data_IF_680446822416
#
_entry.id   IF_680446822416
#
_cell.length_a   1.000
_cell.length_b   1.000
_cell.length_c   1.000
_cell.angle_alpha   90.00
_cell.angle_beta   90.00
_cell.angle_gamma   90.00
#
_symmetry.space_group_name_H-M   'P 1'
#
loop_
_entity.id
_entity.type
_entity.pdbx_description
1 polymer ?
#
# COMPACT_ATOMS: atom_id res chain seq x y z
N UNK A 1 23.44 3.03 25.43
CA UNK A 1 22.21 3.17 25.58
C UNK A 1 21.69 4.13 24.51
N UNK A 2 21.20 3.22 23.39
CA UNK A 2 20.55 4.16 22.37
C UNK A 2 19.16 5.17 22.47
N UNK A 3 19.18 5.88 22.76
CA UNK A 3 17.83 6.20 23.37
C UNK A 3 16.53 6.26 21.59
N UNK A 4 16.33 5.19 21.88
CA UNK A 4 14.99 4.95 20.52
C UNK A 4 14.14 5.95 20.35
N UNK A 5 14.14 6.71 19.17
CA UNK A 5 13.63 7.92 19.06
C UNK A 5 12.42 7.60 18.79
N UNK A 6 11.46 8.30 20.19
CA UNK A 6 9.99 7.73 19.63
C UNK A 6 9.09 8.00 18.65
N UNK A 7 8.91 6.86 17.47
CA UNK A 7 8.46 6.99 15.99
C UNK A 7 6.72 8.00 16.38
N UNK A 8 7.13 9.09 16.00
CA UNK A 8 5.85 10.26 16.19
C UNK A 8 4.66 9.70 16.06
N UNK A 9 3.91 9.87 16.96
CA UNK A 9 2.68 9.46 17.36
C UNK A 9 1.88 10.60 15.84
N UNK A 10 1.36 9.65 15.02
CA UNK A 10 0.53 10.20 13.97
C UNK A 10 -0.59 10.61 14.30
N UNK A 11 -1.62 11.84 13.84
CA UNK A 11 -2.34 12.10 14.07
C UNK A 11 -3.79 11.26 13.34
N UNK A 12 -5.08 10.90 13.72
CA UNK A 12 -5.82 9.80 12.91
C UNK A 12 -6.40 10.12 11.86
N UNK A 13 -5.73 9.39 10.98
CA UNK A 13 -6.62 9.77 9.26
C UNK A 13 -8.17 9.88 9.16
N UNK A 14 -8.54 10.95 8.36
CA UNK A 14 -9.66 10.66 8.20
C UNK A 14 -10.33 9.84 6.96
N UNK A 15 -11.72 9.66 7.28
CA UNK A 15 -12.28 8.36 6.52
C UNK A 15 -13.64 8.68 6.19
N UNK A 16 -14.35 8.20 4.94
CA UNK A 16 -15.22 8.26 4.21
C UNK A 16 -16.13 7.14 3.94
N UNK A 17 -17.08 6.72 3.49
CA UNK A 17 -17.88 5.64 2.56
C UNK A 17 -17.78 4.04 3.24
N UNK A 18 -16.49 4.01 4.11
CA UNK A 18 -16.35 2.62 4.91
C UNK A 18 -15.92 2.87 6.03
N UNK A 19 -16.00 1.98 7.15
CA UNK A 19 -15.35 1.84 8.59
C UNK A 19 -15.24 0.65 8.90
N UNK A 20 -14.06 0.26 9.81
CA UNK A 20 -13.85 -1.00 10.76
C UNK A 20 -15.31 -1.48 11.58
N UNK A 21 -15.99 -0.24 11.96
CA UNK A 21 -17.13 -0.47 12.70
C UNK A 21 -18.30 -0.78 12.07
N UNK A 22 -18.17 -0.11 10.74
CA UNK A 22 -19.84 -0.28 9.85
C UNK A 22 -19.33 -1.23 9.19
N UNK A 23 -18.35 -2.32 9.38
CA UNK A 23 -17.97 -3.66 8.57
C UNK A 23 -19.31 -5.10 8.99
N UNK A 24 -19.69 -4.99 7.67
CA UNK A 24 -20.74 -6.34 7.71
C UNK A 24 -19.79 -7.65 8.30
N UNK A 25 -20.45 -8.59 8.84
CA UNK A 25 -19.36 -9.60 9.02
C UNK A 25 -19.28 -10.39 8.16
N UNK A 26 -18.39 -11.32 7.69
CA UNK A 26 -18.33 -11.96 6.64
C UNK A 26 -19.02 -13.08 6.12
N UNK A 27 -20.14 -13.50 7.29
CA UNK A 27 -21.01 -14.45 7.03
C UNK A 27 -22.15 -13.50 6.10
N UNK A 28 -22.30 -12.44 6.58
CA UNK A 28 -23.54 -11.35 5.93
C UNK A 28 -22.81 -10.93 5.02
N UNK A 29 -21.65 -11.23 4.50
CA UNK A 29 -21.27 -9.42 3.21
C UNK A 29 -21.65 -10.98 1.78
N UNK A 30 -22.40 -9.62 1.10
CA UNK A 30 -22.63 -9.98 -0.18
C UNK A 30 -22.15 -9.35 -1.21
N UNK A 31 -22.66 -10.23 -2.67
CA UNK A 31 -22.25 -9.97 -3.79
C UNK A 31 -22.05 -8.33 -4.08
N UNK A 32 -23.09 -7.44 -3.67
CA UNK A 32 -23.62 -6.09 -3.56
C UNK A 32 -22.42 -5.57 -3.54
N UNK A 33 -22.33 -5.47 -2.02
CA UNK A 33 -21.30 -5.09 -0.86
C UNK A 33 -20.22 -4.86 -0.93
N UNK A 34 -19.47 -6.05 -1.85
CA UNK A 34 -18.08 -6.20 -2.16
C UNK A 34 -18.10 -5.56 -3.64
N UNK A 35 -19.11 -5.45 -4.64
CA UNK A 35 -18.79 -4.72 -5.93
C UNK A 35 -19.11 -3.01 -5.06
N UNK A 36 -20.14 -2.78 -4.33
CA UNK A 36 -20.09 -1.27 -4.00
C UNK A 36 -18.43 -0.40 -3.35
N UNK A 37 -17.79 -1.60 -2.76
CA UNK A 37 -16.71 -1.32 -2.09
C UNK A 37 -15.42 -1.06 -3.25
N UNK A 38 -15.75 -2.15 -4.16
CA UNK A 38 -14.89 -1.75 -5.28
C UNK A 38 -15.19 -0.33 -6.27
N UNK A 39 -16.33 0.44 -6.39
CA UNK A 39 -16.52 1.28 -6.90
C UNK A 39 -15.67 2.85 -6.68
N UNK A 40 -15.55 2.66 -5.37
CA UNK A 40 -14.70 4.11 -4.89
C UNK A 40 -13.40 4.94 -5.74
N UNK A 41 -12.81 3.81 -6.64
CA UNK A 41 -11.53 3.90 -6.74
C UNK A 41 -11.80 4.10 -8.39
N UNK A 42 -13.39 4.62 -8.71
CA UNK A 42 -13.44 5.04 -10.36
C UNK A 42 -14.43 4.09 -10.97
N UNK A 43 -14.71 3.95 -11.96
CA UNK A 43 -16.10 3.44 -12.67
C UNK A 43 -15.77 2.35 -13.05
N UNK A 44 -16.66 1.05 -12.90
CA UNK A 44 -16.51 -0.01 -12.82
C UNK A 44 -17.24 -0.98 -14.01
N UNK A 45 -17.45 0.58 -15.10
CA UNK A 45 -18.69 -0.37 -15.80
C UNK A 45 -17.57 -0.33 -17.12
N UNK A 46 -16.53 -0.27 -17.07
CA UNK A 46 -15.04 -0.59 -18.01
C UNK A 46 -14.95 -2.10 -17.94
N UNK A 47 -15.34 -2.78 -19.52
CA UNK A 47 -14.84 -4.62 -19.21
C UNK A 47 -13.41 -4.42 -19.36
N UNK A 48 -12.70 -3.84 -18.89
CA UNK A 48 -10.57 -3.87 -18.75
C UNK A 48 -10.81 -4.46 -17.27
N UNK A 49 -9.98 -5.48 -17.46
CA UNK A 49 -9.19 -6.29 -16.28
C UNK A 49 -8.69 -4.61 -15.97
N UNK A 50 -8.25 -4.52 -14.57
CA UNK A 50 -7.18 -3.97 -13.89
C UNK A 50 -7.10 -3.72 -12.73
N UNK A 51 -5.59 -3.64 -12.20
CA UNK A 51 -5.26 -3.95 -11.04
C UNK A 51 -5.16 -2.92 -9.80
N UNK A 52 -5.32 -2.22 -8.53
CA UNK A 52 -4.55 -1.59 -7.85
C UNK A 52 -3.96 -2.27 -6.54
N UNK A 53 -2.71 -1.47 -6.68
CA UNK A 53 -1.57 -1.95 -5.09
C UNK A 53 -2.16 -1.07 -4.25
N UNK A 54 -2.35 -1.49 -3.26
CA UNK A 54 -2.16 -0.78 -1.95
C UNK A 54 -1.32 -1.52 -0.66
N UNK A 55 -1.12 -0.36 0.65
CA UNK A 55 -0.18 -1.24 1.61
C UNK A 55 -1.10 -0.87 2.68
N UNK A 56 -1.05 -1.87 3.42
CA UNK A 56 -2.10 -1.99 4.95
C UNK A 56 -0.71 -1.78 6.02
N UNK A 57 -0.19 -0.85 6.18
CA UNK A 57 1.13 -1.36 6.71
C UNK A 57 2.06 -2.13 5.84
N UNK A 58 2.87 -3.21 6.25
CA UNK A 58 3.68 -4.26 5.42
C UNK A 58 3.15 -5.35 4.41
N UNK A 59 1.76 -4.94 4.89
CA UNK A 59 1.08 -6.21 4.13
C UNK A 59 0.29 -5.51 3.05
N UNK A 60 0.42 -6.28 1.53
CA UNK A 60 0.06 -5.49 0.61
C UNK A 60 -1.57 -5.95 0.41
N UNK A 61 -2.39 -4.45 -0.23
CA UNK A 61 -3.62 -5.37 -1.01
C UNK A 61 -3.67 -5.06 -2.06
N UNK A 62 -4.48 -6.14 -2.74
CA UNK A 62 -4.53 -5.77 -4.45
C UNK A 62 -6.22 -5.92 -4.35
N UNK A 63 -6.31 -4.70 -5.05
CA UNK A 63 -7.69 -4.65 -5.50
C UNK A 63 -7.77 -4.88 -7.09
N UNK A 64 -8.64 -6.13 -7.54
CA UNK A 64 -8.96 -6.85 -8.70
C UNK A 64 -10.26 -6.13 -9.07
N UNK A 65 -10.42 -5.23 -10.13
CA UNK A 65 -11.40 -5.69 -11.19
C UNK A 65 -11.08 -6.11 -12.41
N UNK A 66 -12.35 -6.83 -12.29
CA UNK A 66 -12.88 -7.36 -14.04
C UNK A 66 -11.49 -7.93 -14.30
N UNK A 67 -10.91 -9.30 -13.10
CA UNK A 67 -10.18 -10.78 -13.63
C UNK A 67 -10.93 -11.30 -14.92
N UNK A 68 -10.44 -11.88 -15.82
CA UNK A 68 -11.04 -12.57 -16.52
C UNK A 68 -10.08 -14.26 -17.00
N UNK A 69 -10.56 -14.93 -16.94
CA UNK A 69 -9.90 -16.31 -17.25
C UNK A 69 -10.80 -17.42 -18.17
N UNK A 70 -9.98 -18.35 -18.07
CA UNK A 70 -11.08 -19.48 -18.79
C UNK A 70 -12.29 -20.23 -18.02
N UNK A 71 -11.97 -19.94 -16.71
CA UNK A 71 -12.96 -20.35 -15.59
C UNK A 71 -13.93 -19.48 -15.07
N UNK A 72 -14.06 -17.86 -15.45
CA UNK A 72 -14.78 -16.90 -15.22
C UNK A 72 -14.39 -15.49 -15.19
N UNK A 73 -14.76 -14.98 -14.70
CA UNK A 73 -14.03 -13.29 -13.68
C UNK A 73 -14.47 -13.20 -12.52
N UNK A 74 -13.38 -12.63 -11.61
CA UNK A 74 -13.51 -11.95 -10.81
C UNK A 74 -13.33 -10.49 -10.40
N UNK A 75 -13.79 -10.10 -9.24
CA UNK A 75 -13.61 -8.48 -8.74
C UNK A 75 -13.14 -8.68 -7.46
N UNK A 76 -12.63 -8.16 -6.41
CA UNK A 76 -12.90 -7.61 -5.16
C UNK A 76 -11.17 -7.66 -4.60
N UNK A 77 -10.91 -8.25 -3.54
CA UNK A 77 -9.76 -7.74 -2.37
C UNK A 77 -9.25 -9.39 -1.91
N UNK A 78 -7.84 -8.98 -2.30
CA UNK A 78 -6.68 -9.89 -1.64
C UNK A 78 -5.85 -9.15 -0.74
N UNK A 79 -5.62 -9.37 0.49
CA UNK A 79 -4.51 -8.97 1.26
C UNK A 79 -3.66 -10.13 1.73
N UNK A 80 -2.46 -10.12 1.74
CA UNK A 80 -1.41 -10.81 2.11
C UNK A 80 -0.82 -10.41 3.65
N UNK A 81 -0.75 -11.09 4.12
CA UNK A 81 -0.42 -10.94 5.87
C UNK A 81 0.48 -11.92 6.03
N UNK A 82 1.77 -10.63 5.90
CA UNK A 82 3.02 -10.79 6.03
C UNK A 82 3.12 -12.09 5.04
N UNK A 83 4.15 -13.72 5.47
CA UNK A 83 4.47 -14.63 4.23
C UNK A 83 3.34 -15.69 5.21
N UNK A 84 2.26 -15.00 5.50
CA UNK A 84 1.49 -16.81 6.35
C UNK A 84 0.41 -17.01 5.63
N UNK A 85 -0.05 -15.60 5.65
CA UNK A 85 -1.70 -15.68 4.80
C UNK A 85 -2.09 -15.42 3.61
N UNK A 86 -2.89 -15.70 2.81
CA UNK A 86 -3.15 -15.01 1.90
C UNK A 86 -4.93 -14.84 1.70
N UNK A 87 -5.75 -13.66 2.49
CA UNK A 87 -6.61 -13.61 2.34
C UNK A 87 -7.45 -12.86 1.49
N UNK A 88 -8.40 -13.41 0.48
CA UNK A 88 -9.24 -13.27 -0.48
C UNK A 88 -10.76 -13.07 -0.33
N UNK A 89 -11.52 -11.75 -1.01
CA UNK A 89 -13.11 -11.32 -0.48
C UNK A 89 -13.23 -10.82 -1.42
N UNK A 90 -13.97 -11.61 -2.82
CA UNK A 90 -14.06 -11.43 -4.01
C UNK A 90 -15.84 -11.95 -4.14
N UNK A 91 -16.40 -11.48 -5.89
CA UNK A 91 -17.29 -11.71 -6.52
C UNK A 91 -16.73 -12.94 -7.83
N UNK A 92 -17.33 -13.93 -7.72
CA UNK A 92 -16.69 -14.49 -8.96
C UNK A 92 -17.84 -14.79 -9.56
N UNK A 93 -17.92 -15.05 -11.63
CA UNK A 93 -19.03 -15.06 -11.87
C UNK A 93 -18.35 -16.43 -12.95
N UNK A 94 -18.66 -17.56 -12.91
CA UNK A 94 -17.96 -18.97 -13.37
C UNK A 94 -18.46 -18.55 -14.94
N UNK A 95 -17.70 -19.23 -15.98
CA UNK A 95 -17.93 -19.25 -17.01
C UNK A 95 -18.96 -20.85 -17.53
N UNK A 96 -20.10 -20.57 -17.62
CA UNK A 96 -21.11 -21.93 -17.76
C UNK A 96 -21.05 -22.08 -19.50
N UNK A 97 -21.50 -23.26 -20.33
CA UNK A 97 -21.40 -23.23 -21.54
C UNK A 97 -23.16 -22.94 -21.72
N UNK A 98 -23.66 -22.44 -22.45
CA UNK A 98 -24.83 -22.07 -22.89
C UNK A 98 -25.85 -23.44 -22.85
N UNK A 99 -25.19 -24.55 -23.03
CA UNK A 99 -25.84 -25.66 -22.95
C UNK A 99 -26.63 -26.14 -21.35
N UNK A 100 -25.96 -26.05 -20.52
CA UNK A 100 -25.91 -26.40 -19.43
C UNK A 100 -26.65 -25.20 -18.33
N UNK A 101 -26.73 -23.86 -19.20
CA UNK A 101 -27.41 -22.68 -18.48
C UNK A 101 -29.05 -22.98 -19.00
N UNK A 102 -29.26 -23.30 -20.46
CA UNK A 102 -30.61 -23.81 -20.81
C UNK A 102 -30.84 -24.88 -19.90
N UNK A 103 -30.57 -26.21 -19.91
CA UNK A 103 -30.08 -27.01 -19.02
C UNK A 103 -30.86 -26.85 -17.30
N UNK A 104 -30.28 -25.77 -16.73
CA UNK A 104 -30.99 -25.22 -15.92
C UNK A 104 -31.50 -23.90 -15.71
N UNK A 105 -32.07 -23.89 -17.13
CA UNK A 105 -33.33 -22.78 -16.94
C UNK A 105 -33.20 -21.42 -16.89
N UNK A 106 -31.53 -20.97 -16.77
CA UNK A 106 -30.98 -19.90 -16.71
C UNK A 106 -30.31 -18.89 -17.88
N UNK A 107 -30.30 -17.95 -18.10
CA UNK A 107 -29.90 -17.33 -19.36
C UNK A 107 -28.36 -16.69 -18.41
N UNK A 108 -27.91 -16.06 -17.41
CA UNK A 108 -26.70 -16.11 -17.23
C UNK A 108 -26.14 -16.62 -16.11
N UNK A 109 -24.85 -16.76 -16.01
CA UNK A 109 -24.48 -17.90 -14.56
C UNK A 109 -24.97 -16.88 -13.31
N UNK A 110 -24.88 -17.63 -12.15
CA UNK A 110 -24.90 -16.56 -11.05
C UNK A 110 -23.52 -16.41 -10.35
N UNK A 111 -23.37 -14.74 -9.85
CA UNK A 111 -22.00 -14.66 -9.54
C UNK A 111 -22.26 -14.94 -7.94
N UNK A 112 -21.64 -15.53 -7.24
CA UNK A 112 -21.27 -15.90 -6.09
C UNK A 112 -20.12 -15.02 -5.20
N UNK A 113 -20.39 -14.82 -3.85
CA UNK A 113 -19.23 -14.19 -2.94
C UNK A 113 -18.06 -15.42 -3.09
N UNK A 114 -16.81 -15.24 -2.97
CA UNK A 114 -15.83 -15.64 -2.02
C UNK A 114 -15.04 -14.94 -1.26
N UNK A 115 -15.36 -15.50 0.05
CA UNK A 115 -14.50 -15.84 1.15
C UNK A 115 -13.48 -16.71 1.42
N UNK A 116 -12.63 -16.25 1.49
CA UNK A 116 -11.52 -17.65 1.34
C UNK A 116 -9.85 -17.13 2.07
N UNK A 117 -9.41 -17.67 2.73
CA UNK A 117 -7.93 -17.84 2.92
C UNK A 117 -7.26 -18.83 2.73
N UNK A 118 -5.57 -18.95 2.09
CA UNK A 118 -4.71 -19.36 1.52
C UNK A 118 -3.48 -19.35 2.74
N UNK A 119 -3.43 -20.20 3.49
CA UNK A 119 -2.11 -20.93 4.29
C UNK A 119 -0.77 -20.94 3.19
N UNK A 120 0.14 -19.66 3.33
CA UNK A 120 1.58 -20.47 2.52
C UNK A 120 2.23 -20.59 2.89
N UNK A 121 2.42 -20.72 4.59
CA UNK A 121 3.70 -21.43 5.16
C UNK A 121 3.65 -22.90 5.35
N UNK A 122 2.10 -23.29 5.04
CA UNK A 122 2.25 -24.67 4.80
C UNK A 122 2.26 -25.23 3.45
N UNK A 123 2.83 -24.31 2.08
CA UNK A 123 3.18 -24.91 1.22
C UNK A 123 1.97 -25.56 0.12
N UNK A 124 0.74 -25.29 1.32
CA UNK A 124 -0.81 -25.41 0.70
C UNK A 124 -1.13 -24.48 -0.48
N UNK A 125 -1.45 -24.81 -1.73
CA UNK A 125 -2.48 -23.69 -2.35
C UNK A 125 -3.86 -23.95 -2.63
N UNK A 126 -3.89 -24.94 -1.55
CA UNK A 126 -6.01 -24.88 -1.09
C UNK A 126 -6.28 -23.81 -0.93
N UNK A 127 -7.73 -22.95 -1.16
CA UNK A 127 -8.47 -22.08 -0.30
C UNK A 127 -8.76 -22.47 0.49
N UNK A 128 -9.22 -22.25 1.58
CA UNK A 128 -10.22 -22.65 2.53
C UNK A 128 -10.91 -21.70 2.60
N UNK A 129 -12.25 -22.19 2.16
CA UNK A 129 -13.25 -21.26 2.56
C UNK A 129 -14.08 -20.46 3.90
N UNK A 130 -14.07 -19.46 4.06
CA UNK A 130 -14.55 -19.08 5.34
C UNK A 130 -15.29 -19.54 6.13
N UNK A 131 -16.51 -19.90 4.63
CA UNK A 131 -17.79 -21.10 5.55
C UNK A 131 -17.85 -21.69 5.83
N UNK A 132 -16.76 -22.85 5.31
CA UNK A 132 -16.34 -24.08 5.82
C UNK A 132 -14.90 -24.16 7.26
N UNK A 133 -14.70 -22.89 7.23
CA UNK A 133 -13.87 -22.97 8.60
C UNK A 133 -14.30 -23.21 9.73
N UNK A 134 -13.92 -23.75 10.69
CA UNK A 134 -14.76 -24.13 11.92
C UNK A 134 -13.69 -23.69 13.22
N UNK A 135 -12.42 -23.24 12.91
CA UNK A 135 -11.47 -22.93 13.71
C UNK A 135 -12.16 -21.06 14.20
N UNK A 136 -12.75 -21.27 14.73
CA UNK A 136 -13.24 -19.57 15.43
C UNK A 136 -12.72 -18.33 15.79
N UNK A 137 -11.27 -18.93 16.08
CA UNK A 137 -9.84 -18.06 16.13
C UNK A 137 -9.65 -17.16 14.87
N UNK A 138 -9.53 -18.19 14.15
CA UNK A 138 -9.16 -17.45 12.73
C UNK A 138 -10.50 -17.02 11.80
N UNK A 139 -11.65 -17.49 12.32
CA UNK A 139 -12.77 -16.60 11.67
C UNK A 139 -12.66 -15.24 12.06
N UNK A 140 -12.26 -14.76 13.52
CA UNK A 140 -12.14 -13.70 14.20
C UNK A 140 -11.37 -13.26 13.46
N UNK A 141 -10.50 -13.27 12.95
CA UNK A 141 -9.26 -13.12 12.66
C UNK A 141 -9.48 -12.37 10.94
N UNK A 142 -10.20 -13.17 10.32
CA UNK A 142 -10.31 -12.70 9.04
C UNK A 142 -11.62 -11.92 9.29
N UNK A 143 -12.38 -11.05 9.72
CA UNK A 143 -13.60 -10.73 9.88
C UNK A 143 -12.60 -9.37 10.90
N UNK A 144 -11.69 -9.61 11.06
CA UNK A 144 -10.85 -8.77 11.92
C UNK A 144 -10.26 -7.79 10.12
N UNK A 145 -9.44 -8.41 9.79
CA UNK A 145 -8.67 -8.11 8.57
C UNK A 145 -9.79 -7.57 7.65
N UNK A 146 -11.00 -8.15 7.55
CA UNK A 146 -12.27 -7.39 6.72
C UNK A 146 -12.79 -5.96 7.10
N UNK A 147 -12.58 -5.75 8.34
CA UNK A 147 -13.04 -4.63 9.28
C UNK A 147 -11.85 -3.66 8.31
N UNK A 148 -10.24 -4.02 8.92
CA UNK A 148 -9.21 -3.37 8.55
C UNK A 148 -9.54 -3.05 6.94
N UNK A 149 -9.62 -3.72 5.98
CA UNK A 149 -9.79 -3.59 5.12
C UNK A 149 -10.85 -2.13 4.68
N UNK A 150 -12.28 -2.18 5.34
CA UNK A 150 -13.15 -1.52 5.15
C UNK A 150 -12.83 0.23 5.63
N UNK A 151 -11.45 0.12 6.84
CA UNK A 151 -10.99 0.97 7.07
C UNK A 151 -10.05 2.00 6.41
N UNK A 152 -9.34 1.08 5.72
CA UNK A 152 -8.27 1.20 4.36
C UNK A 152 -9.41 1.69 3.32
N UNK A 153 -9.97 1.46 2.85
CA UNK A 153 -10.70 1.91 1.91
C UNK A 153 -11.73 3.01 2.13
N UNK A 154 -11.84 3.44 3.59
CA UNK A 154 -12.38 4.46 4.00
C UNK A 154 -11.97 5.91 3.97
N UNK A 155 -10.58 5.39 4.33
CA UNK A 155 -9.58 6.29 4.06
C UNK A 155 -8.72 6.98 2.40
N UNK A 156 -8.97 5.76 2.35
CA UNK A 156 -8.83 6.16 0.65
C UNK A 156 -9.61 6.24 -0.16
N UNK A 157 -11.11 6.54 0.35
CA UNK A 157 -12.88 6.95 -0.04
C UNK A 157 -12.10 8.77 0.22
N UNK A 158 -11.99 9.22 1.49
CA UNK A 158 -11.56 10.51 2.09
C UNK A 158 -10.71 10.92 0.86
N UNK A 159 -9.34 10.28 0.92
CA UNK A 159 -8.36 10.73 0.15
C UNK A 159 -8.88 11.15 -1.50
N UNK A 160 -9.25 10.52 -2.32
CA UNK A 160 -9.45 10.43 -3.58
C UNK A 160 -11.05 11.80 -3.31
N UNK A 161 -11.88 12.32 -2.62
CA UNK A 161 -12.53 13.02 -2.77
C UNK A 161 -12.03 14.44 -2.84
N UNK A 162 -10.81 14.71 -1.52
CA UNK A 162 -10.59 15.88 -1.42
C UNK A 162 -9.45 16.12 -1.96
N UNK A 163 -8.98 15.19 -3.59
CA UNK A 163 -7.75 15.53 -3.83
C UNK A 163 -6.57 15.30 -3.48
N UNK A 164 -6.65 14.27 -2.82
CA UNK A 164 -4.83 13.28 -2.27
C UNK A 164 -4.20 14.04 -1.10
N UNK A 165 -4.58 14.53 -0.55
CA UNK A 165 -3.83 16.12 0.64
C UNK A 165 -2.56 15.59 1.02
N UNK A 166 -2.70 14.16 1.34
CA UNK A 166 -1.63 13.69 2.38
C UNK A 166 -0.36 13.37 1.00
N UNK A 167 -0.69 13.45 -0.24
CA UNK A 167 0.39 13.54 -1.23
C UNK A 167 0.25 14.83 -1.82
N UNK A 168 -0.43 15.80 -1.86
CA UNK A 168 -0.19 16.92 -1.74
C UNK A 168 0.92 17.60 -1.19
N UNK A 169 0.72 17.24 -0.10
CA UNK A 169 1.28 18.12 1.41
C UNK A 169 3.01 17.76 1.36
N UNK A 170 3.16 16.28 0.51
CA UNK A 170 4.41 15.65 0.44
C UNK A 170 5.23 16.38 -1.27
N UNK A 171 3.94 16.24 -1.93
CA UNK A 171 4.48 16.77 -2.91
C UNK A 171 5.03 18.43 -3.26
N UNK A 172 4.47 19.15 -2.43
CA UNK A 172 4.97 21.07 -1.85
C UNK A 172 5.88 21.14 -1.17
N UNK A 173 6.41 20.29 -0.25
CA UNK A 173 7.34 20.38 0.52
C UNK A 173 8.60 19.33 -0.09
N UNK A 174 8.38 18.10 -0.81
CA UNK A 174 9.71 17.88 -1.55
C UNK A 174 10.04 18.38 -3.18
N UNK A 175 11.35 18.99 -3.29
CA UNK A 175 12.09 19.45 -4.30
C UNK A 175 13.32 19.26 -4.39
N UNK A 176 13.71 18.37 -5.94
CA UNK A 176 15.34 18.11 -6.04
C UNK A 176 16.40 18.42 -5.59
N UNK A 177 16.49 20.64 -5.43
CA UNK A 177 17.20 21.36 -4.46
C UNK A 177 17.08 20.72 -2.84
N UNK A 178 15.90 20.43 -2.57
CA UNK A 178 15.98 19.68 -1.03
C UNK A 178 16.29 18.72 -0.86
N UNK A 179 16.45 17.40 -1.50
CA UNK A 179 17.32 16.46 -1.98
C UNK A 179 18.67 16.80 -1.85
N UNK A 180 19.03 17.37 -3.16
CA UNK A 180 20.50 17.56 -3.13
C UNK A 180 21.09 18.13 -1.92
N UNK A 181 20.56 18.80 -1.07
CA UNK A 181 20.67 19.76 0.17
C UNK A 181 20.96 18.45 1.60
N UNK A 182 20.02 17.94 1.66
CA UNK A 182 19.96 16.53 2.58
C UNK A 182 21.51 15.54 1.87
N UNK A 183 21.52 15.58 0.59
CA UNK A 183 22.68 14.58 0.04
C UNK A 183 23.82 14.96 0.48
N UNK A 184 24.45 16.62 0.12
CA UNK A 184 25.23 17.51 0.90
C UNK A 184 25.33 17.42 1.91
N UNK A 185 24.08 17.47 2.85
CA UNK A 185 24.21 17.00 4.42
C UNK A 185 25.07 15.71 4.57
N UNK A 186 24.37 14.63 4.07
CA UNK A 186 25.21 13.40 4.36
C UNK A 186 26.56 13.18 4.36
N UNK A 187 26.88 13.95 3.34
CA UNK A 187 28.09 13.75 2.84
C UNK A 187 29.47 15.04 3.76
N UNK A 188 29.03 15.41 4.59
CA UNK A 188 29.54 16.53 4.95
C UNK A 188 31.22 16.35 6.25
N UNK A 189 30.39 15.10 6.71
CA UNK A 189 31.21 14.44 7.68
C UNK A 189 32.47 13.72 7.89
N UNK A 190 32.87 13.15 6.17
CA UNK A 190 34.05 12.43 5.95
C UNK A 190 34.28 10.87 6.11
N UNK A 191 33.65 10.79 7.35
CA UNK A 191 33.35 9.24 7.63
C UNK A 191 32.78 8.35 6.20
N UNK A 192 33.15 6.94 5.84
CA UNK A 192 32.21 5.98 5.15
C UNK A 192 31.18 5.88 5.23
N UNK A 193 30.03 6.11 4.11
CA UNK A 193 28.61 5.43 4.11
C UNK A 193 28.45 4.31 3.83
N UNK A 194 27.22 3.58 4.95
CA UNK A 194 26.68 2.93 4.42
C UNK A 194 25.99 2.49 3.17
N UNK A 195 26.44 1.51 2.54
CA UNK A 195 25.48 1.02 1.13
C UNK A 195 23.89 0.19 1.43
N UNK A 196 22.83 0.71 0.65
CA UNK A 196 21.54 0.25 0.35
C UNK A 196 21.85 -0.20 -1.25
N UNK A 197 21.85 -0.96 -2.23
CA UNK A 197 22.49 -0.64 -3.47
C UNK A 197 22.96 0.45 -3.90
N UNK A 198 22.35 1.29 -4.50
CA UNK A 198 22.94 2.42 -5.40
C UNK A 198 22.81 3.76 -4.40
N UNK A 199 22.53 3.67 -3.05
CA UNK A 199 21.91 4.05 -1.96
C UNK A 199 23.59 4.41 -1.17
N UNK A 200 24.03 5.77 -0.93
CA UNK A 200 24.65 6.03 0.27
C UNK A 200 24.20 6.88 1.33
N UNK A 201 24.76 6.27 2.51
CA UNK A 201 23.79 7.22 4.05
C UNK A 201 24.31 6.05 5.12
N UNK A 202 23.68 6.94 6.25
CA UNK A 202 23.91 6.96 7.64
C UNK A 202 22.93 6.71 8.58
N UNK A 203 22.93 6.30 9.72
CA UNK A 203 21.84 5.99 10.45
C UNK A 203 22.18 7.14 11.68
N UNK A 204 20.58 8.16 11.91
CA UNK A 204 20.22 8.63 12.84
C UNK A 204 19.36 8.76 13.84
N UNK A 205 19.84 7.73 14.76
CA UNK A 205 18.66 6.59 15.62
C UNK A 205 18.41 5.74 15.00
N UNK A 206 17.09 5.54 14.60
CA UNK A 206 16.39 4.94 14.14
C UNK A 206 16.31 4.52 12.53
N UNK A 207 16.29 5.67 12.75
CA UNK A 207 16.08 5.61 10.93
C UNK A 207 17.39 6.07 10.12
N UNK A 208 17.68 5.57 9.07
CA UNK A 208 18.70 5.41 7.96
C UNK A 208 18.52 6.52 6.91
N UNK A 209 19.15 7.36 6.47
CA UNK A 209 19.01 8.34 5.64
C UNK A 209 20.26 7.74 4.76
N UNK A 210 19.64 7.44 3.26
CA UNK A 210 20.68 7.28 2.21
C UNK A 210 20.23 8.43 0.94
N UNK A 211 21.33 8.22 0.13
CA UNK A 211 20.98 9.48 -1.30
C UNK A 211 21.21 8.94 -2.49
N UNK A 212 20.98 8.81 -3.55
CA UNK A 212 21.54 8.44 -4.56
C UNK A 212 21.69 9.73 -5.67
N UNK A 213 22.94 10.23 -6.32
CA UNK A 213 23.37 11.52 -6.87
C UNK A 213 22.83 11.27 -8.30
N UNK A 214 22.34 12.43 -8.78
CA UNK A 214 21.99 12.34 -10.36
C UNK A 214 22.92 11.59 -10.95
N UNK A 215 22.77 11.12 -12.41
CA UNK A 215 23.53 10.66 -13.55
C UNK A 215 22.99 10.63 -14.50
N UNK A 216 23.85 10.42 -15.51
CA UNK A 216 23.41 10.30 -17.18
C UNK A 216 21.89 9.13 -17.08
N UNK A 217 22.20 8.01 -16.06
CA UNK A 217 21.48 7.06 -16.40
C UNK A 217 19.71 7.65 -15.36
N UNK A 218 20.53 8.22 -14.51
CA UNK A 218 19.20 8.44 -13.69
C UNK A 218 19.03 10.01 -13.41
N UNK A 219 18.93 10.79 -14.00
CA UNK A 219 19.00 12.60 -13.97
C UNK A 219 18.40 13.36 -12.91
N UNK A 220 18.12 13.10 -12.23
CA UNK A 220 17.35 13.19 -10.67
C UNK A 220 17.98 12.87 -9.75
N UNK A 221 18.19 13.58 -8.53
CA UNK A 221 18.64 12.89 -7.34
C UNK A 221 17.26 12.16 -6.56
N UNK A 222 17.71 11.05 -5.87
CA UNK A 222 16.71 10.26 -4.89
C UNK A 222 17.19 10.34 -3.39
N UNK A 223 16.38 10.11 -2.66
CA UNK A 223 16.49 9.52 -1.28
C UNK A 223 15.24 8.28 -0.83
N UNK A 224 16.57 7.76 -0.05
CA UNK A 224 16.21 6.02 0.72
C UNK A 224 15.95 6.83 1.91
N UNK A 225 15.01 6.40 2.86
CA UNK A 225 14.47 6.75 3.99
C UNK A 225 14.18 5.49 4.70
N UNK A 226 15.01 4.88 5.63
CA UNK A 226 14.51 3.21 6.05
C UNK A 226 14.52 3.80 7.41
N UNK A 227 13.28 3.17 8.09
CA UNK A 227 12.96 3.08 9.29
C UNK A 227 13.21 1.84 10.03
N UNK A 228 13.32 1.83 11.41
CA UNK A 228 13.30 0.52 12.08
C UNK A 228 11.97 0.70 12.58
N UNK A 229 11.18 -0.57 12.87
CA UNK A 229 10.12 -0.57 13.46
C UNK A 229 9.79 -2.00 14.12
N UNK A 230 9.04 -1.82 14.87
CA UNK A 230 8.69 -3.26 16.01
C UNK A 230 8.69 -4.61 15.17
N UNK A 231 7.98 -4.48 13.76
CA UNK A 231 7.74 -5.24 13.65
C UNK A 231 9.02 -5.99 12.52
N UNK A 232 9.48 -5.04 11.69
CA UNK A 232 10.32 -4.93 10.67
C UNK A 232 10.77 -3.76 9.76
N UNK A 233 11.78 -3.68 9.09
CA UNK A 233 12.44 -2.41 8.86
C UNK A 233 11.81 -2.03 7.51
N UNK A 234 10.80 -0.67 7.05
CA UNK A 234 10.32 -0.46 5.84
C UNK A 234 10.96 0.44 5.39
N UNK A 235 11.63 1.01 4.05
CA UNK A 235 12.29 1.40 3.56
C UNK A 235 11.03 2.48 3.05
N UNK A 236 11.01 3.89 2.54
CA UNK A 236 10.62 4.59 1.94
C UNK A 236 11.42 5.14 0.50
N UNK A 237 11.21 5.25 -0.41
CA UNK A 237 12.15 5.57 -1.79
C UNK A 237 11.69 7.23 -2.05
N UNK A 238 12.34 8.01 -2.56
CA UNK A 238 11.54 9.22 -2.77
C UNK A 238 12.34 9.59 -4.06
N UNK A 239 11.79 10.09 -5.06
CA UNK A 239 12.36 10.67 -6.20
C UNK A 239 11.41 10.78 -7.55
N UNK A 240 12.32 10.84 -8.90
CA UNK A 240 11.40 11.90 -9.91
C UNK A 240 11.39 10.71 -11.05
N UNK A 241 10.55 10.43 -11.84
CA UNK A 241 10.66 10.14 -13.34
C UNK A 241 9.97 10.75 -13.79
N UNK A 242 10.54 10.97 -15.23
CA UNK A 242 10.27 11.58 -16.72
C UNK A 242 8.30 11.39 -16.68
N UNK A 243 7.94 12.77 -16.92
CA UNK A 243 6.46 13.07 -16.69
C UNK A 243 6.52 12.66 -18.58
N UNK A 244 5.19 12.42 -19.85
CA UNK A 244 5.67 12.73 -20.93
C UNK A 244 5.80 13.88 -21.77
N UNK A 245 6.21 14.85 -21.31
CA UNK A 245 6.84 15.85 -21.64
C UNK A 245 8.41 15.78 -21.16
N UNK A 246 8.85 15.12 -20.22
CA UNK A 246 10.24 15.16 -20.11
C UNK A 246 10.79 15.36 -18.82
N UNK A 247 9.43 16.40 -17.99
CA UNK A 247 9.59 17.04 -16.97
C UNK A 247 9.65 15.95 -15.72
N UNK A 248 10.83 15.99 -14.18
CA UNK A 248 10.86 15.35 -13.48
C UNK A 248 9.25 15.72 -12.44
N UNK A 249 8.60 14.32 -12.33
CA UNK A 249 7.38 14.08 -11.53
C UNK A 249 7.77 13.10 -10.71
N UNK A 250 7.13 13.72 -9.21
CA UNK A 250 7.33 13.24 -8.11
C UNK A 250 6.96 11.51 -8.42
N UNK A 251 7.86 10.25 -7.72
CA UNK A 251 7.51 9.63 -8.00
C UNK A 251 8.30 8.52 -6.49
N UNK A 252 7.27 8.14 -5.59
CA UNK A 252 7.39 7.36 -4.12
C UNK A 252 7.08 5.99 -4.41
N UNK A 253 7.79 5.29 -3.76
CA UNK A 253 7.89 4.08 -3.65
C UNK A 253 8.04 3.21 -2.23
N UNK A 254 7.57 2.00 -1.56
CA UNK A 254 7.88 1.75 -0.30
C UNK A 254 8.65 0.26 -0.57
N UNK A 255 9.27 -0.03 0.36
CA UNK A 255 9.97 -1.50 0.30
C UNK A 255 9.37 -2.11 1.45
N UNK A 256 8.55 -2.94 1.68
CA UNK A 256 8.06 -3.57 3.20
C UNK A 256 8.90 -4.00 4.26
N UNK A 257 10.00 -4.68 3.51
CA UNK A 257 10.92 -5.16 4.05
C UNK A 257 12.50 -5.55 3.14
N UNK A 258 13.07 -5.52 3.47
CA UNK A 258 14.63 -5.79 3.24
C UNK A 258 15.29 -6.52 1.73
N UNK A 259 14.31 -7.68 2.02
CA UNK A 259 14.21 -8.55 0.87
C UNK A 259 13.12 -8.54 -0.41
N UNK A 260 12.93 -7.02 -0.12
CA UNK A 260 11.65 -7.24 -1.44
C UNK A 260 12.36 -6.11 -1.81
N UNK A 261 11.29 -5.95 -3.37
CA UNK A 261 11.58 -4.72 -3.98
C UNK A 261 10.70 -3.69 -3.55
N UNK A 262 11.33 -2.37 -4.16
CA UNK A 262 10.39 -1.39 -4.45
C UNK A 262 9.15 -1.31 -4.97
N UNK A 263 8.04 -0.91 -4.38
CA UNK A 263 6.43 -0.62 -5.01
C UNK A 263 6.34 0.75 -5.18
N UNK A 264 5.23 0.57 -6.24
CA UNK A 264 5.35 2.07 -6.18
C UNK A 264 3.79 2.45 -4.83
N UNK A 265 4.22 3.70 -4.36
CA UNK A 265 3.10 4.11 -3.37
C UNK A 265 2.41 5.08 -3.75
N UNK A 266 1.32 4.86 -3.87
CA UNK A 266 -0.26 5.63 -4.46
C UNK A 266 -0.75 6.39 -3.59
N UNK A 267 -1.20 7.32 -4.00
CA UNK A 267 -1.74 8.53 -3.76
C UNK A 267 -2.50 8.30 -2.63
N UNK A 268 -3.73 7.62 -2.46
CA UNK A 268 -4.46 7.15 -1.71
C UNK A 268 -4.00 6.44 -0.47
N UNK A 269 -2.87 5.93 -0.72
CA UNK A 269 -1.44 4.74 0.72
C UNK A 269 -1.60 6.31 1.74
N UNK A 270 -2.79 6.34 2.48
CA UNK A 270 -2.28 7.88 3.49
C UNK A 270 -1.63 7.59 4.35
N UNK A 271 -1.96 6.65 5.08
CA UNK A 271 -0.83 5.80 6.10
C UNK A 271 0.20 6.10 6.41
N UNK A 272 0.99 5.59 5.12
CA UNK A 272 2.49 5.50 4.72
C UNK A 272 2.74 7.01 4.28
N UNK A 273 2.15 7.70 3.45
CA UNK A 273 2.24 9.33 2.75
C UNK A 273 1.98 10.30 4.15
N UNK A 274 1.55 10.48 5.14
CA UNK A 274 1.79 10.56 6.57
C UNK A 274 2.21 10.32 7.34
N UNK A 275 3.08 9.03 7.15
CA UNK A 275 4.15 8.74 7.90
C UNK A 275 5.69 9.19 7.32
N UNK A 276 5.54 9.27 5.83
CA UNK A 276 6.71 10.11 5.08
C UNK A 276 6.82 11.39 5.09
N UNK A 277 5.70 11.60 5.40
CA UNK A 277 6.04 13.49 5.64
C UNK A 277 6.08 13.81 7.25
N UNK A 278 6.04 12.68 8.03
CA UNK A 278 6.46 12.90 9.35
C UNK A 278 8.39 12.47 9.35
N UNK A 279 8.58 11.20 8.53
CA UNK A 279 10.12 11.04 8.26
C UNK A 279 10.53 12.29 7.86
N UNK A 280 10.15 12.72 6.61
CA UNK A 280 10.86 14.01 6.24
C UNK A 280 10.56 15.23 7.09
N UNK A 281 10.01 15.60 7.20
CA UNK A 281 10.02 17.05 8.54
C UNK A 281 11.21 16.28 9.50
N UNK A 282 11.44 15.49 9.82
CA UNK A 282 12.57 15.23 10.92
C UNK A 282 13.88 15.42 10.33
N UNK A 283 13.71 14.49 8.22
CA UNK A 283 15.21 15.12 8.39
C UNK A 283 15.41 16.53 8.02
N UNK A 284 14.35 17.34 7.35
CA UNK A 284 14.83 18.67 7.27
C UNK A 284 15.32 19.30 8.34
N UNK A 285 14.52 18.94 9.47
CA UNK A 285 15.09 19.39 10.92
C UNK A 285 16.74 19.11 11.03
N UNK A 286 17.35 18.15 11.13
CA UNK A 286 18.64 17.06 10.88
C UNK A 286 19.56 18.07 9.99
N UNK A 287 18.74 18.29 8.85
CA UNK A 287 19.76 18.40 7.46
C UNK A 287 20.12 20.04 8.08
N UNK A 288 18.62 21.04 7.80
CA UNK A 288 18.71 22.07 7.89
C UNK A 288 18.56 22.72 9.17
N UNK A 289 19.20 22.90 9.96
CA UNK A 289 18.76 23.62 11.30
C UNK A 289 18.48 24.45 11.02
N UNK A 290 17.47 25.60 11.37
CA UNK A 290 17.34 27.01 11.45
C UNK A 290 18.31 27.52 12.27
N UNK A 291 19.04 28.38 11.87
CA UNK A 291 20.36 29.14 12.39
C UNK A 291 19.93 29.84 14.08
N UNK A 292 20.37 29.23 15.32
CA UNK A 292 19.77 29.98 16.40
C UNK A 292 19.38 31.44 16.34
N UNK A 293 18.25 31.99 16.40
CA UNK A 293 17.65 33.21 16.43
C UNK A 293 18.61 33.82 17.33
N UNK A 294 19.68 34.92 17.45
CA UNK A 294 20.60 35.50 18.19
C UNK A 294 19.85 36.79 18.71
#
# INVERSE_FOLDING_TARGET
>A
MSDMIPSPSLAPLERECYSAADAERLDDLTCAAIRQRLAFLGDTATPQESYLTGWMGANPLVIIRNYQDKRGTSSGFLLSIGDEYRFSVQTITPRIPKLLLWATLRTKPKTLPLVALQNLTAGDRRLLPYRSLRDDTLRSKMNDWWAEINDYLGIACWQQRQGYPQWQALAETLSIARIDAVQSWIQRDGQPLEQDGDYAGRWYGDLFIASRAASEATPWPSLLLTEHSASAPISYLIGWLADEQGQPQLALALRPRPEQPFFTLNRFDAAHLQRLNALMTHVWRLAMPTPPQA
#
